data_IF_184819877644
#
_entry.id   IF_184819877644
#
_cell.length_a   1.000
_cell.length_b   1.000
_cell.length_c   1.000
_cell.angle_alpha   90.00
_cell.angle_beta   90.00
_cell.angle_gamma   90.00
#
_symmetry.space_group_name_H-M   'P 1'
#
loop_
_entity.id
_entity.type
_entity.pdbx_description
1 polymer ?
#
# COMPACT_ATOMS: atom_id res chain seq x y z
N UNK A 1 22.54 -14.07 9.91
CA UNK A 1 21.95 -12.95 8.92
C UNK A 1 20.63 -14.41 8.16
N UNK A 2 20.15 -15.61 9.17
CA UNK A 2 19.09 -16.28 8.23
C UNK A 2 17.35 -15.80 8.45
N UNK A 3 17.53 -15.42 9.51
CA UNK A 3 16.31 -14.93 10.38
C UNK A 3 15.39 -13.96 9.20
N UNK A 4 16.22 -12.56 8.67
CA UNK A 4 15.98 -11.71 8.04
C UNK A 4 15.47 -12.28 6.62
N UNK A 5 16.04 -13.54 6.16
CA UNK A 5 15.44 -13.93 4.66
C UNK A 5 14.49 -14.56 4.68
N UNK A 6 13.35 -15.31 6.01
CA UNK A 6 12.47 -15.95 5.98
C UNK A 6 11.27 -14.82 6.34
N UNK A 7 11.75 -13.56 6.89
CA UNK A 7 10.80 -12.21 7.30
C UNK A 7 10.82 -11.26 6.27
N UNK A 8 11.34 -11.42 4.99
CA UNK A 8 11.67 -10.76 4.28
C UNK A 8 10.71 -9.77 3.32
N UNK A 9 10.41 -8.99 4.22
CA UNK A 9 8.94 -7.90 3.54
C UNK A 9 9.62 -7.00 2.50
N UNK A 10 11.47 -6.70 2.61
CA UNK A 10 11.16 -5.57 1.86
C UNK A 10 11.05 -6.40 0.06
N UNK A 11 10.65 -7.67 -0.21
CA UNK A 11 10.32 -7.87 -1.38
C UNK A 11 9.35 -7.36 -2.09
N UNK A 12 8.35 -7.56 -0.97
CA UNK A 12 7.06 -7.01 -0.92
C UNK A 12 7.05 -4.75 -1.12
N UNK A 13 8.06 -4.49 -0.69
CA UNK A 13 8.15 -3.38 -0.84
C UNK A 13 9.02 -3.05 -2.34
N UNK A 14 9.94 -3.73 -2.94
CA UNK A 14 10.56 -3.51 -3.61
C UNK A 14 9.88 -4.07 -5.21
N UNK A 15 8.79 -5.32 -5.12
CA UNK A 15 8.10 -5.17 -5.89
C UNK A 15 7.22 -4.32 -6.13
N UNK A 16 6.57 -3.46 -4.94
CA UNK A 16 5.31 -2.66 -4.87
C UNK A 16 6.46 -1.22 -6.29
N UNK A 17 7.11 -0.90 -5.16
CA UNK A 17 8.25 0.38 -6.16
C UNK A 17 8.65 -0.38 -7.61
N UNK A 18 8.90 -1.81 -7.82
CA UNK A 18 9.00 -1.70 -9.05
C UNK A 18 8.08 -1.61 -10.37
N UNK A 19 6.23 -1.68 -9.89
CA UNK A 19 4.94 -1.18 -10.92
C UNK A 19 4.99 0.30 -10.92
N UNK A 20 6.05 1.30 -10.23
CA UNK A 20 6.27 2.38 -10.70
C UNK A 20 7.06 2.67 -12.07
N UNK A 21 7.76 1.55 -12.62
CA UNK A 21 8.37 1.29 -13.39
C UNK A 21 7.42 1.12 -15.24
N UNK A 22 7.95 2.58 -15.96
CA UNK A 22 7.21 2.52 -17.13
C UNK A 22 7.43 1.82 -18.31
N UNK A 23 6.75 0.77 -19.07
CA UNK A 23 7.55 -0.40 -19.57
C UNK A 23 8.60 -0.48 -20.31
N UNK A 24 8.82 -0.91 -21.39
CA UNK A 24 10.75 -1.52 -21.58
C UNK A 24 11.85 -0.38 -21.75
N UNK A 25 11.28 0.69 -21.28
CA UNK A 25 12.19 1.38 -20.83
C UNK A 25 13.15 2.11 -19.75
N UNK A 26 12.83 1.26 -18.46
CA UNK A 26 13.31 1.10 -17.60
C UNK A 26 13.61 2.63 -17.11
N UNK A 27 12.35 3.48 -17.33
CA UNK A 27 12.28 4.64 -16.91
C UNK A 27 11.25 4.56 -15.87
N UNK A 28 11.98 5.48 -14.26
CA UNK A 28 10.79 5.15 -13.18
C UNK A 28 9.63 6.10 -13.43
N UNK A 29 8.41 6.18 -13.51
CA UNK A 29 7.66 7.51 -13.19
C UNK A 29 7.66 8.36 -11.37
N UNK A 30 8.68 9.27 -11.79
CA UNK A 30 9.40 9.95 -10.92
C UNK A 30 7.96 10.94 -10.13
N UNK A 31 7.21 11.30 -10.81
CA UNK A 31 5.89 11.85 -10.63
C UNK A 31 4.90 11.39 -9.93
N UNK A 32 4.19 9.72 -10.34
CA UNK A 32 3.64 8.75 -9.85
C UNK A 32 4.51 9.04 -8.18
N UNK A 33 5.94 8.73 -7.67
CA UNK A 33 6.74 8.47 -6.87
C UNK A 33 6.38 9.32 -6.19
N UNK A 34 6.95 10.28 -6.09
CA UNK A 34 6.60 12.03 -5.89
C UNK A 34 5.13 12.41 -5.34
N UNK A 35 3.92 12.11 -5.63
CA UNK A 35 2.85 12.27 -5.42
C UNK A 35 2.36 11.27 -4.36
N UNK A 36 2.83 9.85 -4.25
CA UNK A 36 2.72 9.06 -3.36
C UNK A 36 3.07 9.04 -1.96
N UNK A 37 4.68 9.44 -2.06
CA UNK A 37 5.40 10.13 -0.93
C UNK A 37 5.36 11.38 -0.63
N UNK A 38 5.70 12.09 -1.53
CA UNK A 38 6.32 13.35 -1.22
C UNK A 38 4.57 14.00 -0.68
N UNK A 39 3.87 14.20 -1.28
CA UNK A 39 2.53 14.41 -1.01
C UNK A 39 1.93 13.98 0.65
N UNK A 40 1.70 12.78 0.90
CA UNK A 40 1.74 12.53 2.32
C UNK A 40 2.64 13.08 3.23
N UNK A 41 4.27 13.18 2.93
CA UNK A 41 5.59 13.72 3.88
C UNK A 41 5.00 15.36 4.31
N UNK A 42 4.46 16.23 2.48
CA UNK A 42 4.45 17.12 3.06
C UNK A 42 3.47 17.53 3.81
N UNK A 43 2.27 16.65 4.06
CA UNK A 43 0.89 16.99 5.03
C UNK A 43 1.43 16.62 6.08
N UNK A 44 2.07 15.53 6.66
CA UNK A 44 2.57 15.24 7.93
C UNK A 44 3.61 16.07 8.49
N UNK A 45 4.09 16.62 7.75
CA UNK A 45 5.31 17.36 8.51
C UNK A 45 4.62 19.16 8.38
N UNK A 46 3.58 19.40 7.79
CA UNK A 46 2.46 20.64 8.19
C UNK A 46 1.80 20.17 9.46
N UNK A 47 1.18 19.02 9.20
CA UNK A 47 0.57 18.22 10.23
C UNK A 47 1.01 18.75 12.10
N UNK A 48 2.69 18.30 11.90
CA UNK A 48 3.45 18.34 13.17
C UNK A 48 4.33 19.73 13.73
N UNK A 49 3.78 20.52 12.42
CA UNK A 49 4.36 22.10 12.49
C UNK A 49 3.34 22.84 13.37
N UNK A 50 2.19 22.33 13.01
CA UNK A 50 0.57 22.59 13.53
C UNK A 50 0.59 22.06 15.21
N UNK A 51 1.17 21.39 15.08
CA UNK A 51 1.20 20.66 16.72
C UNK A 51 -0.52 19.42 16.32
N UNK A 52 -0.66 18.76 15.43
CA UNK A 52 -1.61 17.98 15.18
C UNK A 52 -0.76 16.46 15.73
N UNK A 53 -1.48 16.09 16.80
CA UNK A 53 -1.39 14.86 17.32
C UNK A 53 -2.47 13.87 17.46
N UNK A 54 -2.25 12.35 17.25
CA UNK A 54 -3.33 11.84 17.70
C UNK A 54 -3.79 11.09 18.97
N UNK A 55 -4.81 11.48 18.97
CA UNK A 55 -5.34 11.34 20.41
C UNK A 55 -5.80 9.95 20.83
N UNK A 56 -6.11 9.16 21.90
CA UNK A 56 -6.27 7.88 22.22
C UNK A 56 -7.19 7.06 21.68
N UNK A 57 -8.69 8.64 21.56
CA UNK A 57 -9.29 7.84 20.86
C UNK A 57 -9.33 7.82 19.44
N UNK A 58 -8.58 9.01 18.73
CA UNK A 58 -8.78 8.44 17.55
C UNK A 58 -7.84 7.45 16.78
N UNK A 59 -6.57 7.22 17.48
CA UNK A 59 -5.34 5.90 17.62
C UNK A 59 -6.84 4.57 17.67
N UNK A 60 -7.52 4.46 18.42
CA UNK A 60 -8.47 3.48 18.70
C UNK A 60 -9.23 3.04 17.63
N UNK A 61 -9.86 4.77 17.23
CA UNK A 61 -10.96 4.57 15.65
C UNK A 61 -10.17 4.08 14.64
N UNK A 62 -8.58 4.56 14.56
CA UNK A 62 -8.15 3.71 13.34
C UNK A 62 -7.91 2.92 13.57
N UNK A 63 -7.26 2.22 14.39
CA UNK A 63 -6.22 0.81 14.55
C UNK A 63 -7.74 -0.18 14.39
N UNK A 64 -9.09 -0.05 14.94
CA UNK A 64 -10.41 -0.64 13.95
C UNK A 64 -10.69 -0.56 12.92
N UNK A 65 -10.62 0.98 12.02
CA UNK A 65 -10.41 0.97 10.74
C UNK A 65 -9.72 -0.16 9.95
N UNK A 66 -8.18 0.00 10.54
CA UNK A 66 -7.18 -0.43 9.68
C UNK A 66 -7.27 -1.90 10.05
N UNK A 67 -7.77 -2.43 11.01
CA UNK A 67 -7.97 -3.94 11.45
C UNK A 67 -9.30 -4.75 10.43
N UNK A 68 -10.07 -3.41 10.34
CA UNK A 68 -10.84 -3.87 9.14
C UNK A 68 -10.52 -4.04 7.77
N UNK A 69 -9.72 -3.09 7.08
CA UNK A 69 -9.03 -2.60 5.77
C UNK A 69 -7.90 -3.97 6.03
N UNK A 70 -7.22 -4.32 6.44
CA UNK A 70 -6.25 -5.48 6.46
C UNK A 70 -6.93 -6.93 6.04
N UNK A 71 -8.33 -7.44 6.87
CA UNK A 71 -9.34 -8.14 6.48
C UNK A 71 -9.63 -8.03 4.78
N UNK A 72 -10.29 -6.69 4.55
CA UNK A 72 -10.77 -6.67 3.27
C UNK A 72 -9.93 -6.73 2.04
N UNK A 73 -8.45 -6.37 1.97
CA UNK A 73 -7.22 -6.50 1.25
C UNK A 73 -7.27 -7.47 1.71
N UNK A 74 -6.94 -8.62 2.60
CA UNK A 74 -6.25 -9.70 2.10
C UNK A 74 -7.28 -10.54 1.33
N UNK A 75 -8.92 -10.29 1.61
CA UNK A 75 -9.80 -11.06 1.15
C UNK A 75 -9.63 -11.33 -0.78
N UNK A 76 -9.24 -9.53 -0.68
CA UNK A 76 -8.97 -9.10 -2.58
C UNK A 76 -7.79 -9.45 -3.00
N UNK A 77 -6.99 -10.20 -1.93
CA UNK A 77 -5.42 -10.49 -2.64
C UNK A 77 -5.69 -12.13 -2.92
N UNK A 78 -6.45 -12.50 -2.23
CA UNK A 78 -6.63 -13.77 -2.26
C UNK A 78 -7.56 -13.97 -3.78
N UNK A 79 -8.16 -13.59 -3.88
CA UNK A 79 -9.38 -13.37 -4.93
C UNK A 79 -8.19 -13.00 -6.31
N UNK A 80 -7.85 -12.02 -5.93
CA UNK A 80 -6.13 -11.79 -7.74
C UNK A 80 -5.66 -13.04 -7.19
N UNK A 81 -5.12 -13.82 -6.37
CA UNK A 81 -4.35 -14.59 -6.44
C UNK A 81 -4.87 -16.11 -7.34
N UNK A 82 -6.42 -16.05 -6.93
CA UNK A 82 -7.20 -16.86 -7.81
C UNK A 82 -7.02 -16.59 -9.13
N UNK A 83 -7.25 -15.64 -10.10
CA UNK A 83 -7.60 -15.37 -11.14
C UNK A 83 -6.03 -15.21 -11.81
N UNK A 84 -4.92 -14.92 -11.00
CA UNK A 84 -3.64 -15.49 -11.77
C UNK A 84 -3.70 -16.88 -11.82
N UNK A 85 -3.87 -17.53 -11.02
CA UNK A 85 -3.89 -19.35 -11.19
C UNK A 85 -4.85 -19.49 -12.50
N UNK A 86 -6.03 -19.14 -12.48
CA UNK A 86 -6.47 -19.29 -13.39
C UNK A 86 -6.09 -19.34 -15.04
N UNK A 87 -5.84 -17.97 -15.37
CA UNK A 87 -5.10 -17.27 -16.79
C UNK A 87 -3.80 -17.91 -16.74
N UNK A 88 -3.04 -18.36 -15.82
CA UNK A 88 -1.85 -19.18 -16.14
C UNK A 88 -1.96 -20.86 -16.70
N UNK A 89 -3.47 -21.08 -16.67
CA UNK A 89 -3.38 -22.63 -17.14
C UNK A 89 -3.67 -22.03 -18.36
N UNK A 90 -4.40 -21.42 -19.30
CA UNK A 90 -4.54 -21.48 -20.59
C UNK A 90 -3.53 -20.89 -21.47
N UNK A 91 -3.51 -21.59 -22.48
CA UNK A 91 -2.43 -20.97 -24.01
C UNK A 91 -2.67 -19.78 -24.27
N UNK A 92 -1.66 -18.75 -23.24
CA UNK A 92 -2.47 -17.51 -23.84
C UNK A 92 -1.96 -16.91 -25.50
N UNK A 93 -3.32 -16.39 -25.89
CA UNK A 93 -2.77 -15.22 -26.82
C UNK A 93 -1.92 -13.99 -26.38
N UNK A 94 -1.90 -13.24 -27.11
CA UNK A 94 -1.07 -11.56 -26.63
C UNK A 94 -1.96 -10.91 -25.71
N UNK A 95 -3.59 -10.87 -25.91
CA UNK A 95 -3.81 -9.65 -25.22
C UNK A 95 -4.38 -10.45 -23.56
N UNK A 96 -3.69 -11.81 -23.68
CA UNK A 96 -3.49 -12.22 -22.01
C UNK A 96 -2.20 -11.85 -21.34
N UNK A 97 -0.88 -11.37 -21.98
CA UNK A 97 0.01 -10.97 -21.24
C UNK A 97 -0.23 -9.88 -20.43
N UNK A 98 -1.25 -8.49 -20.94
CA UNK A 98 -1.06 -7.50 -20.47
C UNK A 98 -2.02 -7.55 -19.01
N UNK A 99 -2.95 -8.55 -19.49
CA UNK A 99 -3.96 -8.63 -18.07
C UNK A 99 -2.99 -9.80 -16.72
N UNK A 100 -2.26 -10.35 -16.94
CA UNK A 100 -1.46 -10.96 -16.35
C UNK A 100 -0.46 -10.07 -15.88
N UNK A 101 0.04 -9.14 -16.81
CA UNK A 101 0.79 -8.28 -15.97
C UNK A 101 0.29 -6.98 -15.05
N UNK A 102 -0.86 -6.61 -15.56
CA UNK A 102 -1.86 -5.80 -14.16
C UNK A 102 -2.64 -6.56 -13.43
N UNK A 103 -2.39 -7.90 -13.35
CA UNK A 103 -2.56 -8.81 -12.09
C UNK A 103 -1.68 -8.81 -10.92
N UNK A 104 -0.40 -8.63 -11.64
CA UNK A 104 1.00 -9.05 -10.88
C UNK A 104 1.17 -7.72 -10.28
N UNK A 105 0.95 -7.05 -10.67
CA UNK A 105 1.12 -5.57 -10.28
C UNK A 105 0.12 -4.97 -8.65
N UNK A 106 -1.41 -5.74 -9.27
CA UNK A 106 -2.55 -5.34 -8.53
C UNK A 106 -1.99 -6.52 -7.29
N UNK A 107 -1.51 -7.37 -7.29
CA UNK A 107 -0.70 -8.25 -6.52
C UNK A 107 0.19 -7.99 -5.55
N UNK A 108 1.00 -6.74 -6.17
CA UNK A 108 2.25 -6.15 -5.87
C UNK A 108 1.60 -5.03 -4.62
N UNK A 109 1.13 -4.26 -5.27
CA UNK A 109 0.26 -3.10 -4.72
C UNK A 109 -0.94 -3.65 -3.52
N UNK A 110 -1.59 -4.44 -3.84
CA UNK A 110 -2.07 -5.19 -2.63
C UNK A 110 -1.24 -5.81 -1.57
N UNK A 111 -0.19 -6.41 -1.44
CA UNK A 111 0.51 -7.07 -0.73
C UNK A 111 1.08 -5.84 0.11
N UNK A 112 1.44 -4.63 -0.12
CA UNK A 112 2.23 -3.56 -0.10
C UNK A 112 1.31 -2.79 1.05
N UNK A 113 0.21 -2.34 0.32
CA UNK A 113 -1.30 -2.06 1.14
C UNK A 113 -1.58 -2.25 2.54
N UNK A 114 -1.65 -3.75 2.51
CA UNK A 114 -1.70 -5.13 3.42
C UNK A 114 -0.66 -4.75 4.63
N UNK A 115 0.69 -4.82 4.35
CA UNK A 115 1.83 -4.45 4.71
C UNK A 115 1.87 -2.90 5.20
N UNK A 116 1.57 -1.98 4.98
CA UNK A 116 1.61 -0.60 5.18
C UNK A 116 -0.03 -0.20 6.42
N UNK A 117 -0.90 -1.02 6.94
CA UNK A 117 -1.67 -1.11 7.21
C UNK A 117 -1.44 -2.10 8.11
N UNK A 118 -0.59 -2.73 8.39
CA UNK A 118 -0.31 -3.66 9.82
C UNK A 118 0.90 -2.63 10.40
N UNK A 119 1.63 -1.73 9.87
CA UNK A 119 2.65 -1.12 10.43
C UNK A 119 1.73 -0.06 10.63
N UNK A 120 0.90 0.58 10.24
CA UNK A 120 0.02 2.05 11.05
C UNK A 120 -0.73 1.27 11.81
N UNK A 121 -1.27 0.13 12.42
CA UNK A 121 -1.73 -0.60 13.51
C UNK A 121 -0.48 -0.59 14.70
N UNK A 122 0.53 -1.09 14.50
CA UNK A 122 1.67 -0.88 15.59
C UNK A 122 2.69 0.03 15.78
N UNK A 123 2.31 1.83 14.61
CA UNK A 123 2.93 2.62 15.08
C UNK A 123 1.76 3.27 15.95
N UNK A 124 0.28 3.27 15.48
CA UNK A 124 -0.67 3.58 16.28
C UNK A 124 -0.61 3.17 18.57
N UNK A 125 -0.34 1.77 17.98
CA UNK A 125 -0.28 1.14 19.29
C UNK A 125 0.99 2.24 20.45
N UNK A 126 2.02 2.76 19.64
CA UNK A 126 2.87 3.72 20.25
C UNK A 126 2.13 4.79 20.83
N UNK A 127 0.82 5.28 20.82
CA UNK A 127 0.28 6.61 20.98
C UNK A 127 0.15 6.29 22.70
N UNK A 128 -0.16 4.92 22.59
CA UNK A 128 -1.09 4.83 24.18
C UNK A 128 0.12 4.99 25.53
N UNK A 129 1.79 4.75 24.56
CA UNK A 129 2.97 4.77 25.94
C UNK A 129 2.75 6.49 26.81
N UNK A 130 2.45 7.03 26.09
CA UNK A 130 2.13 8.47 27.31
C UNK A 130 2.88 9.57 27.33
N UNK A 131 4.20 9.07 26.35
CA UNK A 131 5.52 10.52 26.43
C UNK A 131 4.94 10.99 25.08
N UNK A 132 5.03 12.84 25.27
CA UNK A 132 4.96 13.79 24.99
C UNK A 132 5.56 14.33 23.69
N UNK A 133 7.07 13.93 23.64
CA UNK A 133 7.97 13.43 22.60
C UNK A 133 7.74 12.65 21.69
N UNK A 134 7.30 11.41 21.58
CA UNK A 134 7.31 10.04 21.28
C UNK A 134 6.21 10.48 20.92
N UNK A 135 5.03 10.94 21.21
CA UNK A 135 3.89 11.72 20.73
C UNK A 135 3.47 11.68 19.62
N UNK A 136 4.84 12.85 19.62
CA UNK A 136 4.53 14.19 18.43
C UNK A 136 4.94 13.25 17.00
N UNK A 137 6.03 12.18 17.49
CA UNK A 137 6.96 12.16 16.49
C UNK A 137 5.97 10.56 15.67
N UNK A 138 5.28 9.99 16.46
CA UNK A 138 4.55 8.43 15.77
C UNK A 138 3.57 9.17 15.67
N UNK A 139 3.26 10.54 16.16
CA UNK A 139 1.58 10.67 15.29
C UNK A 139 2.15 11.34 13.79
N UNK A 140 3.15 12.50 13.66
CA UNK A 140 3.45 12.48 12.22
C UNK A 140 4.01 11.27 11.43
N UNK A 141 4.49 10.05 11.92
CA UNK A 141 4.87 9.00 11.20
C UNK A 141 3.31 8.24 10.59
N UNK A 142 2.36 8.04 11.75
CA UNK A 142 1.32 7.83 11.29
C UNK A 142 0.62 8.65 10.49
N UNK A 143 0.52 9.69 10.15
CA UNK A 143 0.20 10.37 9.24
C UNK A 143 0.45 10.06 7.81
N UNK A 144 1.69 10.20 7.93
CA UNK A 144 2.27 10.13 6.55
C UNK A 144 2.17 8.60 6.34
N UNK A 145 2.10 7.60 6.63
CA UNK A 145 1.52 5.85 6.29
C UNK A 145 0.27 5.88 6.00
N UNK A 146 -0.90 6.90 7.04
CA UNK A 146 -2.01 6.63 6.73
C UNK A 146 -2.31 7.81 5.23
N UNK A 147 -1.75 8.45 4.82
CA UNK A 147 -1.66 9.10 3.47
C UNK A 147 -0.81 8.12 2.60
N UNK A 148 0.29 7.67 2.38
CA UNK A 148 0.86 6.21 1.81
C UNK A 148 -0.44 5.56 1.76
N UNK A 149 -1.23 4.85 2.38
CA UNK A 149 -1.91 3.73 2.19
C UNK A 149 -3.28 4.46 1.38
N UNK A 150 -3.34 5.50 1.67
CA UNK A 150 -5.03 6.41 0.79
C UNK A 150 -4.67 6.57 -0.54
N UNK A 151 -2.95 6.89 -0.86
CA UNK A 151 -2.57 6.83 -2.28
C UNK A 151 -2.50 5.60 -2.69
N UNK A 152 -1.78 4.27 -1.93
CA UNK A 152 -1.87 2.79 -2.57
C UNK A 152 -3.34 2.67 -3.10
N UNK A 153 -4.42 2.74 -1.87
CA UNK A 153 -5.74 2.38 -1.99
C UNK A 153 -6.19 3.02 -3.51
N UNK A 154 -5.99 3.82 -4.07
CA UNK A 154 -6.43 4.47 -5.30
C UNK A 154 -5.79 4.17 -6.31
N UNK A 155 -4.38 4.36 -6.15
CA UNK A 155 -3.61 3.69 -7.46
C UNK A 155 -4.18 2.14 -7.81
N UNK A 156 -4.42 1.24 -6.71
CA UNK A 156 -5.32 -0.04 -6.68
C UNK A 156 -6.83 -0.05 -7.07
N UNK A 157 -7.52 1.33 -6.84
CA UNK A 157 -8.66 1.24 -7.79
C UNK A 157 -8.44 1.81 -9.16
N UNK A 158 -7.55 2.51 -9.29
CA UNK A 158 -7.50 3.05 -10.70
C UNK A 158 -6.78 1.86 -11.87
N UNK A 159 -6.51 0.80 -11.24
CA UNK A 159 -5.89 -0.45 -11.49
C UNK A 159 -6.69 -1.15 -11.81
N UNK A 160 -7.82 -1.17 -10.99
CA UNK A 160 -8.58 -1.99 -11.18
C UNK A 160 -9.52 -2.16 -11.99
N UNK A 161 -10.17 -0.72 -12.28
CA UNK A 161 -11.05 0.17 -13.20
C UNK A 161 -10.23 -0.08 -14.69
N UNK A 162 -9.39 0.29 -14.77
CA UNK A 162 -8.65 -0.09 -16.25
C UNK A 162 -8.87 -1.56 -16.44
N UNK A 163 -8.56 -2.75 -15.77
CA UNK A 163 -8.43 -3.91 -16.22
C UNK A 163 -9.70 -4.41 -16.47
N UNK A 164 -10.63 -3.72 -15.81
CA UNK A 164 -12.32 -4.18 -15.95
C UNK A 164 -13.04 -3.66 -17.14
N UNK A 165 -12.45 -2.20 -17.17
CA UNK A 165 -12.95 -1.41 -18.95
C UNK A 165 -12.58 -2.02 -19.82
N UNK A 166 -11.33 -2.65 -20.00
CA UNK A 166 -11.11 -3.90 -21.09
C UNK A 166 -12.19 -5.35 -21.05
N UNK A 167 -12.30 -5.33 -20.11
CA UNK A 167 -13.48 -6.28 -20.14
C UNK A 167 -14.24 -6.74 -21.52
N UNK A 168 -15.24 -5.13 -20.80
CA UNK A 168 -16.59 -4.71 -21.45
C UNK A 168 -16.21 -3.97 -23.11
N UNK A 169 -15.04 -3.88 -23.19
CA UNK A 169 -14.81 -3.28 -24.70
C UNK A 169 -14.07 -4.51 -25.66
#
# INVERSE_FOLDING_TARGET
>A
MKLFNKINFLGICKDHFATFVVGDQNKRDYHSLFLMFGTPAILAVAGACFGITITERIASMLITSFSIFIGLLLNMLVIIFTLMRWESGKQMPAQNKLKAELLKELYSNLSFTILTSVFIVIILFSVFLGESIFLTIFSGIAFFMIGVFFFSLLMILKRIHIMLSREFD
#
